data_IF_859139033703
#
_entry.id   IF_859139033703
#
_cell.length_a   1.000
_cell.length_b   1.000
_cell.length_c   1.000
_cell.angle_alpha   90.00
_cell.angle_beta   90.00
_cell.angle_gamma   90.00
#
_symmetry.space_group_name_H-M   'P 1'
#
loop_
_entity.id
_entity.type
_entity.pdbx_description
1 polymer ?
#
# COMPACT_ATOMS: atom_id res chain seq x y z
N UNK A 1 6.29 21.28 -9.04
CA UNK A 1 7.03 19.56 -8.81
C UNK A 1 8.20 20.58 -8.20
N UNK A 2 7.91 20.21 -6.23
CA UNK A 2 9.21 20.78 -5.45
C UNK A 2 10.55 19.99 -5.61
N UNK A 3 10.25 18.53 -6.08
CA UNK A 3 11.09 17.28 -6.35
C UNK A 3 12.43 17.34 -7.42
N UNK A 4 13.86 17.10 -7.14
CA UNK A 4 14.44 17.25 -8.65
C UNK A 4 14.53 15.67 -8.76
N UNK A 5 15.52 15.50 -9.82
CA UNK A 5 15.40 14.23 -10.39
C UNK A 5 16.42 13.45 -9.46
N UNK A 6 16.29 12.13 -9.35
CA UNK A 6 16.93 11.37 -8.57
C UNK A 6 16.15 11.19 -7.41
N UNK A 7 14.77 12.18 -6.92
CA UNK A 7 14.16 12.16 -5.93
C UNK A 7 13.63 11.20 -5.85
N UNK A 8 13.40 10.03 -4.56
CA UNK A 8 12.31 9.10 -4.28
C UNK A 8 11.17 8.96 -3.43
N UNK A 9 9.94 8.16 -3.61
CA UNK A 9 9.30 8.33 -3.05
C UNK A 9 9.34 7.06 -2.56
N UNK A 10 9.09 6.74 -1.27
CA UNK A 10 8.74 4.87 -0.56
C UNK A 10 7.54 5.37 0.23
N UNK A 11 6.18 4.50 0.41
CA UNK A 11 5.33 4.52 1.28
C UNK A 11 4.63 3.26 0.94
N UNK A 12 4.12 3.23 2.33
CA UNK A 12 2.77 1.91 2.43
C UNK A 12 1.83 3.24 2.04
N UNK A 13 0.78 1.87 1.50
CA UNK A 13 -0.78 2.15 0.97
C UNK A 13 -1.62 0.82 1.44
N UNK A 14 -3.24 1.45 1.17
CA UNK A 14 -4.19 0.70 1.34
C UNK A 14 -5.14 0.71 -0.03
N UNK A 15 -5.00 -0.91 0.36
CA UNK A 15 -6.11 -1.06 -1.17
C UNK A 15 -7.35 0.24 -1.33
N UNK A 16 -8.38 0.54 -2.03
CA UNK A 16 -9.46 1.59 -2.42
C UNK A 16 -9.91 0.56 -1.52
N UNK A 17 -10.10 -0.65 -1.36
CA UNK A 17 -11.54 -1.41 -1.13
C UNK A 17 -11.11 -1.32 0.61
N UNK A 18 -10.24 -0.94 1.17
CA UNK A 18 -10.65 -0.28 2.85
C UNK A 18 -10.81 0.92 3.37
N UNK A 19 -10.75 1.83 1.94
CA UNK A 19 -10.74 3.28 2.11
C UNK A 19 -12.66 3.28 1.83
N UNK A 20 -13.23 2.52 0.90
CA UNK A 20 -14.79 2.31 0.35
C UNK A 20 -15.40 1.59 1.48
N UNK A 21 -15.06 0.67 2.39
CA UNK A 21 -15.27 -0.18 3.06
C UNK A 21 -15.69 -1.26 2.51
N UNK A 22 -15.56 -1.82 1.58
CA UNK A 22 -15.88 -2.95 0.79
C UNK A 22 -14.63 -3.88 0.66
N UNK A 23 -14.01 -3.61 1.74
CA UNK A 23 -12.55 -5.20 1.75
C UNK A 23 -13.12 -6.17 2.38
N UNK A 24 -12.82 -7.44 1.90
CA UNK A 24 -13.48 -8.15 2.06
C UNK A 24 -12.82 -9.09 3.46
N UNK A 25 -11.49 -8.42 3.72
CA UNK A 25 -10.73 -9.04 4.63
C UNK A 25 -11.22 -8.18 6.22
N UNK A 26 -11.72 -8.83 7.32
CA UNK A 26 -12.09 -8.72 8.71
C UNK A 26 -11.40 -7.47 9.21
N UNK A 27 -9.76 -7.54 9.07
CA UNK A 27 -8.81 -6.51 9.64
C UNK A 27 -9.02 -5.29 8.59
N UNK A 28 -9.67 -5.25 7.68
CA UNK A 28 -10.23 -4.37 6.83
C UNK A 28 -11.45 -2.92 6.81
N UNK A 29 -12.22 -4.36 7.03
CA UNK A 29 -13.42 -3.53 7.62
C UNK A 29 -13.29 -2.93 8.77
N UNK A 30 -13.06 -3.97 10.47
CA UNK A 30 -12.59 -3.35 11.47
C UNK A 30 -11.40 -2.05 11.28
N UNK A 31 -10.23 -1.61 10.77
CA UNK A 31 -9.82 -0.57 10.36
C UNK A 31 -10.49 0.48 9.96
N UNK A 32 -11.15 0.47 8.57
CA UNK A 32 -12.15 1.27 8.03
C UNK A 32 -13.19 1.82 8.90
N UNK A 33 -14.32 0.92 10.41
CA UNK A 33 -15.18 1.16 10.90
C UNK A 33 -14.39 2.12 11.83
N UNK A 34 -13.03 1.35 12.56
CA UNK A 34 -12.71 2.34 13.31
C UNK A 34 -12.50 3.62 13.43
N UNK A 35 -11.46 3.76 12.28
CA UNK A 35 -11.49 4.79 11.99
C UNK A 35 -13.10 6.11 11.25
N UNK A 36 -13.56 5.47 11.34
CA UNK A 36 -14.88 6.47 11.03
C UNK A 36 -15.52 7.03 12.29
N UNK A 37 -15.48 5.73 12.84
CA UNK A 37 -15.92 6.34 14.45
C UNK A 37 -14.97 7.10 15.57
N UNK A 38 -14.10 7.27 14.81
CA UNK A 38 -12.75 8.49 15.68
C UNK A 38 -13.27 9.25 15.20
N UNK A 39 -13.86 9.51 13.61
CA UNK A 39 -13.88 11.12 13.02
C UNK A 39 -13.06 11.30 12.41
N UNK A 40 -11.95 10.05 12.10
CA UNK A 40 -10.59 10.31 10.61
C UNK A 40 -10.74 8.82 10.09
N UNK A 41 -12.15 9.41 9.18
CA UNK A 41 -12.22 8.02 8.00
C UNK A 41 -11.11 8.31 7.00
N UNK A 42 -10.78 7.17 6.49
CA UNK A 42 -9.51 7.22 5.40
C UNK A 42 -9.97 7.84 4.20
N UNK A 43 -9.21 8.48 3.78
CA UNK A 43 -9.89 9.56 2.25
C UNK A 43 -8.80 8.58 0.67
N UNK A 44 -8.31 8.12 0.95
CA UNK A 44 -7.15 8.03 -0.35
C UNK A 44 -6.95 6.51 0.03
N UNK A 45 -6.84 5.73 -1.37
CA UNK A 45 -6.42 4.34 -1.52
C UNK A 45 -6.00 4.00 -2.80
N UNK A 46 -5.37 3.18 -2.90
CA UNK A 46 -4.89 3.00 -4.49
C UNK A 46 -5.75 1.96 -4.96
N UNK A 47 -6.24 1.71 -6.20
CA UNK A 47 -7.02 0.09 -6.48
C UNK A 47 -6.03 -0.66 -7.04
N UNK A 48 -6.10 -1.80 -6.38
CA UNK A 48 -5.54 -2.77 -6.22
C UNK A 48 -4.89 -2.81 -8.06
N UNK A 49 -3.45 -3.52 -8.28
CA UNK A 49 -2.81 -3.14 -9.69
C UNK A 49 -2.89 -1.67 -9.83
N UNK A 50 -3.11 -0.79 -9.82
CA UNK A 50 -2.98 0.48 -10.55
C UNK A 50 -2.13 1.80 -10.07
N UNK A 51 -1.31 0.86 -9.05
CA UNK A 51 -0.05 1.77 -8.55
C UNK A 51 0.67 2.49 -9.25
N UNK A 52 1.14 1.74 -10.72
CA UNK A 52 2.07 2.06 -11.38
C UNK A 52 1.83 3.20 -12.27
N UNK A 53 0.04 3.02 -12.59
CA UNK A 53 -0.67 3.87 -13.14
C UNK A 53 -0.49 4.67 -12.79
N UNK A 54 -1.01 5.26 -11.54
CA UNK A 54 -1.39 5.89 -10.26
C UNK A 54 0.22 6.82 -10.81
N UNK A 55 1.07 6.49 -10.09
CA UNK A 55 2.25 7.30 -10.20
C UNK A 55 3.27 7.53 -11.53
N UNK A 56 2.81 6.58 -12.27
CA UNK A 56 3.06 7.43 -13.84
C UNK A 56 2.76 8.61 -14.25
N UNK A 57 1.08 8.94 -13.78
CA UNK A 57 0.51 9.87 -14.12
C UNK A 57 1.08 11.26 -13.43
N UNK A 58 1.53 10.84 -12.78
CA UNK A 58 2.32 12.19 -11.50
C UNK A 58 3.82 12.15 -11.98
N UNK A 59 4.22 11.54 -13.13
CA UNK A 59 5.72 11.72 -13.45
C UNK A 59 7.11 11.13 -12.65
N UNK A 60 6.36 9.96 -11.96
CA UNK A 60 7.41 8.97 -11.46
C UNK A 60 7.89 7.95 -12.49
N UNK A 61 8.85 7.17 -12.67
CA UNK A 61 8.75 6.20 -13.06
C UNK A 61 9.63 5.16 -12.19
N UNK A 62 10.46 3.97 -12.81
CA UNK A 62 10.87 3.12 -11.69
C UNK A 62 9.75 2.32 -10.39
N UNK A 63 8.52 2.06 -11.22
CA UNK A 63 7.79 2.29 -10.40
C UNK A 63 7.46 0.18 -9.75
N UNK A 64 8.01 0.25 -8.37
CA UNK A 64 7.87 -0.93 -7.71
C UNK A 64 6.64 -1.13 -6.74
N UNK A 65 6.12 -1.82 -7.04
CA UNK A 65 4.99 -2.38 -5.94
C UNK A 65 5.75 -3.75 -5.26
N UNK A 66 5.35 -3.59 -3.97
CA UNK A 66 5.75 -5.29 -3.15
C UNK A 66 4.09 -5.20 -2.19
N UNK A 67 3.80 -6.54 -2.43
CA UNK A 67 2.69 -7.44 -1.64
C UNK A 67 2.75 -7.25 -0.05
N UNK A 68 2.26 -7.82 0.69
CA UNK A 68 2.39 -8.56 1.76
C UNK A 68 2.58 -9.83 1.12
N UNK A 69 2.07 -10.55 0.27
CA UNK A 69 2.85 -12.09 -0.42
C UNK A 69 3.68 -11.90 -0.76
N UNK A 70 4.27 -11.27 -1.46
CA UNK A 70 6.02 -10.83 -2.06
C UNK A 70 6.90 -10.73 -0.89
N UNK A 71 6.77 -9.38 -0.17
CA UNK A 71 7.27 -9.39 1.67
C UNK A 71 7.60 -10.84 2.41
N UNK A 72 6.77 -11.59 2.35
CA UNK A 72 6.30 -12.73 3.23
C UNK A 72 7.31 -13.43 2.85
N UNK A 73 7.02 -13.94 1.42
CA UNK A 73 7.93 -14.72 0.50
C UNK A 73 9.68 -14.19 0.68
N UNK A 74 9.53 -13.03 0.21
CA UNK A 74 11.03 -12.71 0.75
C UNK A 74 12.41 -12.32 1.78
N UNK A 75 11.21 -12.35 3.15
CA UNK A 75 11.94 -11.92 4.74
C UNK A 75 11.41 -12.93 5.67
N UNK A 76 9.82 -13.91 5.10
CA UNK A 76 9.83 -14.35 6.50
C UNK A 76 10.12 -16.25 6.31
N UNK A 77 11.74 -16.51 6.34
CA UNK A 77 12.05 -17.77 6.43
C UNK A 77 12.75 -18.28 7.70
N UNK A 78 13.02 -19.46 7.84
CA UNK A 78 13.71 -20.43 8.81
C UNK A 78 12.76 -19.99 9.88
N UNK A 79 13.17 -19.39 10.99
CA UNK A 79 12.53 -19.21 11.95
C UNK A 79 11.26 -18.40 12.03
N UNK A 80 11.08 -17.36 10.77
CA UNK A 80 9.91 -16.05 10.87
C UNK A 80 9.02 -16.59 9.79
N UNK A 81 9.11 -18.11 9.07
CA UNK A 81 8.55 -18.82 8.22
C UNK A 81 7.01 -18.82 8.57
N UNK A 82 6.38 -19.00 10.18
CA UNK A 82 5.06 -19.27 10.03
C UNK A 82 4.68 -18.16 10.65
N UNK A 83 5.49 -17.14 11.03
CA UNK A 83 4.71 -15.56 11.55
C UNK A 83 3.61 -15.15 10.61
N UNK A 84 2.63 -14.73 11.09
CA UNK A 84 1.68 -13.52 10.24
C UNK A 84 1.92 -12.52 10.07
N UNK A 85 1.75 -12.22 8.77
CA UNK A 85 2.21 -11.31 7.83
C UNK A 85 0.28 -10.48 7.78
N UNK A 86 0.21 -9.15 8.02
CA UNK A 86 -1.17 -8.53 7.68
C UNK A 86 -1.12 -7.80 6.28
N UNK A 87 -2.38 -8.93 5.41
CA UNK A 87 -2.16 -9.25 4.45
C UNK A 87 -2.56 -7.28 3.45
N UNK A 88 -3.55 -6.60 4.22
CA UNK A 88 -3.45 -4.85 3.74
C UNK A 88 -2.23 -4.22 3.43
N UNK A 89 -1.02 -4.51 3.90
CA UNK A 89 -0.46 -3.45 3.54
C UNK A 89 0.88 -3.69 2.12
N UNK A 90 0.18 -2.66 1.27
CA UNK A 90 1.02 -2.85 -0.04
C UNK A 90 2.23 -1.57 0.68
N UNK A 91 3.39 -1.77 -0.39
CA UNK A 91 4.66 -0.84 -0.71
C UNK A 91 4.73 -0.03 -1.62
N UNK A 92 4.75 0.80 -2.03
CA UNK A 92 5.13 1.67 -3.08
C UNK A 92 6.84 2.23 -3.38
N UNK A 93 7.38 2.01 -3.88
CA UNK A 93 8.86 3.00 -4.28
C UNK A 93 8.98 3.41 -5.98
N UNK A 94 9.08 4.64 -5.91
CA UNK A 94 9.41 5.01 -7.18
C UNK A 94 10.19 6.31 -7.26
N UNK A 95 10.55 6.77 -8.32
CA UNK A 95 11.56 7.63 -8.19
C UNK A 95 11.55 9.07 -9.80
N UNK A 96 11.91 10.11 -9.33
CA UNK A 96 11.45 11.07 -10.67
C UNK A 96 13.11 11.02 -11.62
N UNK A 97 13.10 11.32 -12.95
CA UNK A 97 14.14 10.71 -13.87
C UNK A 97 13.99 12.27 -14.52
#
# INVERSE_FOLDING_TARGET
>A
MNSGKESAILFDYFPESVVDGSCELEVGRNLHNHLAELGEPLQFGIREGMVEAFLVERGFSGVQNVTAEEFKKLYFHRANKDREVCSLYYFAHAVIE
#
